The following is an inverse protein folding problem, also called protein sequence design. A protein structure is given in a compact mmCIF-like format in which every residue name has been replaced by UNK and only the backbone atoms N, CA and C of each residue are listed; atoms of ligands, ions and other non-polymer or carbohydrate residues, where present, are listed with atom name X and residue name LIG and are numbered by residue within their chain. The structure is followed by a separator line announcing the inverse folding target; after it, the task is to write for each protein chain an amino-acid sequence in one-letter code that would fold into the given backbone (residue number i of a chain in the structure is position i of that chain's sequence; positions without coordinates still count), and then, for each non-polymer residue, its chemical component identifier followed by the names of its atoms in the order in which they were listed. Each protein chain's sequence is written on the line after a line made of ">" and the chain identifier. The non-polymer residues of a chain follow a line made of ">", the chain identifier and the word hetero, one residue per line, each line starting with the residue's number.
data_IF_266737891810
#
_entry.id   IF_266737891810
#
_cell.length_a   1.000
_cell.length_b   1.000
_cell.length_c   1.000
_cell.angle_alpha   90.00
_cell.angle_beta   90.00
_cell.angle_gamma   90.00
#
_symmetry.space_group_name_H-M   'P 1'
#
loop_
_entity.id
_entity.type
_entity.pdbx_description
1 polymer ?
#
# COMPACT_ATOMS: atom_id res chain seq x y z
N UNK A 1 -6.79 15.74 -8.96
CA UNK A 1 -5.86 14.24 -8.19
C UNK A 1 -6.65 13.65 -6.77
N UNK A 2 -7.18 12.55 -6.32
CA UNK A 2 -7.43 11.78 -5.22
C UNK A 2 -6.77 10.71 -5.57
N UNK A 3 -5.98 10.44 -4.01
CA UNK A 3 -4.98 9.46 -3.31
C UNK A 3 -6.09 8.69 -2.51
N UNK A 4 -6.02 7.12 -2.25
CA UNK A 4 -6.40 6.94 -1.40
C UNK A 4 -5.28 5.60 -0.66
N UNK A 5 -5.24 5.30 0.34
CA UNK A 5 -4.39 4.09 0.89
C UNK A 5 -4.80 3.35 1.76
N UNK A 6 -4.67 2.70 1.32
CA UNK A 6 -5.09 1.09 2.68
C UNK A 6 -4.27 0.45 2.87
N UNK A 7 -4.18 0.14 4.28
CA UNK A 7 -2.95 -0.47 4.75
C UNK A 7 -3.24 -1.88 5.47
N UNK A 8 -2.93 -3.23 5.46
CA UNK A 8 -3.19 -4.39 6.27
C UNK A 8 -1.90 -5.07 6.55
N UNK A 9 -2.46 -5.05 8.21
CA UNK A 9 -1.28 -5.68 8.76
C UNK A 9 -1.19 -7.28 9.32
N UNK A 10 -0.97 -7.71 9.27
CA UNK A 10 -0.71 -9.53 9.69
C UNK A 10 0.73 -9.34 10.34
N UNK A 11 -0.09 -9.88 11.94
CA UNK A 11 1.15 -10.10 12.65
C UNK A 11 0.79 -11.45 13.52
N UNK A 12 2.05 -13.04 13.12
CA UNK A 12 1.73 -14.07 13.32
C UNK A 12 3.24 -14.03 14.40
N UNK A 13 3.07 -15.07 15.39
CA UNK A 13 3.55 -15.14 16.79
C UNK A 13 4.07 -16.77 16.59
N UNK A 14 5.30 -17.04 16.49
CA UNK A 14 5.62 -18.29 16.92
C UNK A 14 6.59 -18.77 18.54
N UNK A 15 6.20 -19.33 19.05
CA UNK A 15 6.74 -19.84 20.01
C UNK A 15 7.34 -21.46 19.86
N UNK A 16 8.90 -21.38 20.28
CA UNK A 16 9.55 -22.53 20.11
C UNK A 16 10.42 -22.67 21.17
N UNK A 17 9.48 -23.91 22.32
CA UNK A 17 9.89 -24.14 23.61
C UNK A 17 10.84 -25.21 24.07
N UNK A 18 12.03 -24.94 24.03
CA UNK A 18 12.78 -26.18 24.64
C UNK A 18 13.25 -26.00 25.86
N UNK A 19 13.89 -27.23 26.63
CA UNK A 19 14.20 -27.40 27.58
C UNK A 19 15.26 -26.51 28.66
N UNK A 20 16.03 -25.97 27.64
CA UNK A 20 16.84 -24.36 28.36
C UNK A 20 16.62 -23.24 28.21
N UNK A 21 15.67 -23.16 26.74
CA UNK A 21 15.45 -21.90 26.37
C UNK A 21 14.22 -21.41 25.76
N UNK A 22 13.16 -20.38 25.93
CA UNK A 22 12.28 -20.18 25.03
C UNK A 22 12.31 -19.07 23.79
N UNK A 23 11.99 -19.45 22.34
CA UNK A 23 12.37 -18.49 21.39
C UNK A 23 11.05 -17.86 21.11
N UNK A 24 10.88 -16.76 21.05
CA UNK A 24 9.55 -15.69 20.85
C UNK A 24 9.84 -15.69 19.07
N UNK A 25 9.43 -16.02 18.02
CA UNK A 25 9.40 -15.30 16.79
C UNK A 25 8.34 -14.38 17.02
N UNK A 26 8.25 -13.51 16.35
CA UNK A 26 6.80 -12.43 15.60
C UNK A 26 7.75 -12.07 14.08
N UNK A 27 6.70 -12.05 13.26
CA UNK A 27 6.85 -12.37 12.28
C UNK A 27 5.35 -10.85 11.41
N UNK A 28 6.11 -9.71 11.74
CA UNK A 28 4.58 -9.38 10.96
C UNK A 28 4.62 -8.61 9.11
N UNK A 29 3.74 -9.15 8.83
CA UNK A 29 3.69 -8.76 7.41
C UNK A 29 2.40 -7.65 6.89
N UNK A 30 3.06 -6.34 6.46
CA UNK A 30 2.37 -4.91 6.42
C UNK A 30 2.10 -5.19 4.65
N UNK A 31 0.67 -5.01 4.18
CA UNK A 31 0.36 -4.84 2.69
C UNK A 31 -0.38 -3.58 2.40
N UNK A 32 0.32 -2.02 2.31
CA UNK A 32 -0.30 -1.00 1.78
C UNK A 32 -0.42 -0.59 0.18
N UNK A 33 -1.51 -0.75 0.16
CA UNK A 33 -2.33 -0.65 -1.42
C UNK A 33 -2.47 1.41 -1.71
N UNK A 34 -1.82 1.44 -2.44
CA UNK A 34 -2.28 2.98 -3.13
C UNK A 34 -2.78 3.53 -4.24
N UNK A 35 -4.24 3.65 -4.20
CA UNK A 35 -4.57 3.87 -5.52
C UNK A 35 -4.65 5.52 -5.84
N UNK A 36 -4.03 5.71 -6.98
CA UNK A 36 -4.01 7.48 -7.20
C UNK A 36 -5.44 7.48 -8.47
N UNK A 37 -6.11 8.76 -8.33
CA UNK A 37 -6.78 8.97 -9.89
C UNK A 37 -6.36 10.12 -10.31
N UNK A 38 -5.78 10.50 -11.57
CA UNK A 38 -5.35 11.59 -12.22
C UNK A 38 -6.53 12.00 -13.15
N UNK A 39 -7.39 13.17 -13.23
CA UNK A 39 -8.18 13.55 -14.04
C UNK A 39 -7.38 14.57 -14.68
N UNK A 40 -7.15 14.49 -16.33
CA UNK A 40 -6.80 15.16 -17.27
C UNK A 40 -8.14 15.64 -17.79
N UNK A 41 -8.22 17.21 -18.29
CA UNK A 41 -9.12 18.03 -19.49
C UNK A 41 -8.32 18.30 -20.46
N UNK A 42 -8.32 17.85 -21.62
CA UNK A 42 -7.56 18.37 -22.62
C UNK A 42 -9.23 19.29 -23.44
N UNK A 43 -9.21 21.10 -23.58
CA UNK A 43 -9.90 21.01 -24.73
C UNK A 43 -9.00 21.37 -26.20
N UNK A 44 -9.89 21.19 -27.00
CA UNK A 44 -9.37 21.29 -28.94
C UNK A 44 -10.39 22.26 -28.86
N UNK A 45 -10.10 24.17 -29.42
CA UNK A 45 -10.72 24.71 -30.15
C UNK A 45 -10.81 23.87 -31.38
N UNK A 46 -11.91 24.12 -31.96
CA UNK A 46 -11.80 24.34 -33.70
C UNK A 46 -12.50 25.34 -34.21
N UNK A 47 -11.56 26.23 -34.89
CA UNK A 47 -11.74 27.69 -35.44
C UNK A 47 -12.35 27.24 -36.95
N UNK A 48 -13.44 27.14 -37.26
CA UNK A 48 -13.99 27.28 -38.35
C UNK A 48 -14.44 28.97 -38.61
N UNK A 49 -14.19 28.98 -40.00
CA UNK A 49 -14.29 30.63 -40.68
C UNK A 49 -15.39 30.99 -40.74
N UNK A 50 -16.30 30.94 -39.48
CA UNK A 50 -17.96 31.62 -39.63
C UNK A 50 -17.99 31.45 -38.23
N UNK A 51 -18.13 32.76 -37.75
CA UNK A 51 -18.67 33.36 -36.59
C UNK A 51 -19.09 32.11 -34.78
N UNK A 52 -18.87 31.18 -34.96
CA UNK A 52 -19.23 30.28 -33.60
C UNK A 52 -18.31 29.23 -34.17
N UNK A 53 -17.48 29.64 -32.47
CA UNK A 53 -16.35 28.58 -32.52
C UNK A 53 -17.21 27.66 -31.30
N UNK A 54 -16.92 26.16 -31.91
CA UNK A 54 -17.62 25.46 -30.43
C UNK A 54 -16.28 24.75 -29.98
N UNK A 55 -15.93 24.31 -28.97
CA UNK A 55 -15.10 23.91 -27.81
C UNK A 55 -15.29 22.70 -27.75
N UNK A 56 -14.44 21.86 -27.46
CA UNK A 56 -14.95 20.10 -27.03
C UNK A 56 -14.10 19.92 -26.16
N UNK A 57 -14.58 19.80 -25.00
CA UNK A 57 -13.80 19.26 -23.85
C UNK A 57 -13.86 17.57 -23.79
N UNK A 58 -12.68 17.04 -23.52
CA UNK A 58 -12.74 15.64 -23.60
C UNK A 58 -11.83 15.99 -22.07
N UNK A 59 -12.43 15.21 -21.16
CA UNK A 59 -12.26 14.61 -19.63
C UNK A 59 -11.23 13.28 -19.66
N UNK A 60 -10.61 13.16 -19.54
CA UNK A 60 -9.77 12.02 -18.96
C UNK A 60 -9.40 11.64 -17.62
N UNK A 61 -9.57 10.53 -17.49
CA UNK A 61 -9.43 9.92 -15.97
C UNK A 61 -8.84 8.43 -16.00
N UNK A 62 -7.57 8.74 -15.40
CA UNK A 62 -7.00 7.74 -15.40
C UNK A 62 -6.22 6.99 -13.98
N UNK A 63 -6.75 5.88 -13.51
CA UNK A 63 -6.28 5.20 -12.08
C UNK A 63 -5.43 4.77 -12.13
N UNK A 64 -4.73 4.94 -11.14
CA UNK A 64 -3.14 3.84 -11.24
C UNK A 64 -3.48 3.15 -9.61
N UNK A 65 -2.93 1.94 -9.29
CA UNK A 65 -2.50 1.51 -8.38
C UNK A 65 -1.70 0.70 -7.88
N UNK A 66 -0.92 0.76 -6.80
CA UNK A 66 0.40 0.98 -6.12
C UNK A 66 0.13 -0.04 -5.15
N UNK A 67 0.78 -1.31 -5.29
CA UNK A 67 0.99 -2.22 -3.69
C UNK A 67 2.22 -2.70 -3.28
N UNK A 68 2.53 -2.31 -2.12
CA UNK A 68 3.44 -2.43 -1.56
C UNK A 68 3.35 -3.69 0.10
N UNK A 69 4.62 -4.61 -0.19
CA UNK A 69 4.15 -5.57 1.04
C UNK A 69 5.52 -5.52 1.78
N UNK A 70 5.42 -5.18 3.12
CA UNK A 70 6.90 -5.18 3.95
C UNK A 70 6.66 -6.27 5.20
N UNK A 71 8.11 -7.04 5.08
CA UNK A 71 7.88 -8.12 6.12
C UNK A 71 8.59 -8.05 7.04
N UNK A 72 8.82 -7.96 8.26
CA UNK A 72 9.53 -7.67 9.35
C UNK A 72 9.75 -8.85 10.32
N UNK A 73 10.76 -9.11 10.78
CA UNK A 73 10.89 -10.37 11.62
C UNK A 73 11.69 -9.93 12.93
N UNK A 74 11.24 -10.13 13.90
CA UNK A 74 11.36 -9.78 15.14
C UNK A 74 11.95 -11.51 15.86
N UNK A 75 13.33 -11.13 16.67
CA UNK A 75 13.28 -12.86 17.24
C UNK A 75 13.62 -12.29 18.59
N UNK A 76 12.87 -12.93 19.66
CA UNK A 76 13.66 -12.64 21.65
C UNK A 76 13.92 -14.03 21.78
N UNK A 77 14.95 -14.20 22.24
CA UNK A 77 15.13 -15.46 23.09
C UNK A 77 14.92 -15.06 24.74
N UNK A 78 14.74 -15.53 25.81
CA UNK A 78 14.54 -15.74 27.04
C UNK A 78 15.21 -16.95 27.53
N UNK A 79 16.18 -16.66 27.90
CA UNK A 79 16.72 -17.77 28.83
C UNK A 79 16.25 -18.28 30.25
N UNK A 80 15.38 -19.64 30.03
CA UNK A 80 15.15 -19.75 31.57
C UNK A 80 16.35 -20.57 32.50
N UNK A 81 16.76 -19.69 33.28
CA UNK A 81 17.48 -20.04 34.38
C UNK A 81 16.75 -21.32 35.09
N UNK A 82 17.13 -22.52 35.01
CA UNK A 82 16.72 -23.54 35.77
C UNK A 82 17.56 -23.17 36.88
N UNK A 83 16.47 -23.33 38.27
CA UNK A 83 16.03 -23.49 39.49
C UNK A 83 15.51 -25.02 39.85
N UNK A 84 16.57 -25.82 39.83
CA UNK A 84 17.23 -27.32 39.61
C UNK A 84 18.44 -27.37 39.15
#
# INVERSE_FOLDING_TARGET
>A
STSTTTTITVTTTTITTSTTTSITTTTTTTITTTTSTTTTTTSTTTSTTTTTSTTTSTTTTTASTTTTTTTTKTTTSMSICSMF
#
